data_IF_505061658067
#
_entry.id   IF_505061658067
#
_cell.length_a   1.000
_cell.length_b   1.000
_cell.length_c   1.000
_cell.angle_alpha   90.00
_cell.angle_beta   90.00
_cell.angle_gamma   90.00
#
_symmetry.space_group_name_H-M   'P 1'
#
loop_
_entity.id
_entity.type
_entity.pdbx_description
1 polymer ?
#
# COMPACT_ATOMS: atom_id res chain seq x y z
N UNK A 1 -22.98 16.84 -15.03
CA UNK A 1 -22.02 17.50 -13.48
C UNK A 1 -20.96 17.31 -14.08
N UNK A 2 -19.86 17.75 -13.48
CA UNK A 2 -18.29 18.17 -13.75
C UNK A 2 -17.46 16.98 -13.53
N UNK A 3 -17.18 16.96 -14.26
CA UNK A 3 -16.18 15.39 -14.08
C UNK A 3 -14.32 15.75 -14.07
N UNK A 4 -13.68 15.48 -13.28
CA UNK A 4 -12.16 15.29 -13.21
C UNK A 4 -11.28 14.28 -13.02
N UNK A 5 -9.89 14.60 -13.92
CA UNK A 5 -9.30 13.38 -14.38
C UNK A 5 -7.89 13.83 -13.40
N UNK A 6 -7.17 13.09 -12.55
CA UNK A 6 -5.82 13.59 -12.20
C UNK A 6 -4.86 12.42 -12.34
N UNK A 7 -3.51 12.16 -12.15
CA UNK A 7 -2.58 11.46 -11.95
C UNK A 7 -1.59 11.92 -10.53
N UNK A 8 -1.34 10.99 -9.90
CA UNK A 8 -0.46 11.25 -8.73
C UNK A 8 0.61 9.89 -8.64
N UNK A 9 1.72 10.69 -8.30
CA UNK A 9 2.46 9.64 -8.08
C UNK A 9 3.34 10.16 -6.59
N UNK A 10 4.31 8.77 -5.91
CA UNK A 10 4.39 9.52 -4.82
C UNK A 10 5.50 8.10 -4.17
N UNK A 11 6.15 8.49 -3.14
CA UNK A 11 6.99 7.00 -2.54
C UNK A 11 6.64 6.88 -0.75
N UNK A 12 6.67 5.89 -0.41
CA UNK A 12 5.92 5.52 1.02
C UNK A 12 7.02 4.37 1.29
N UNK A 13 7.20 4.40 2.96
CA UNK A 13 8.16 3.72 3.38
C UNK A 13 7.14 2.57 4.20
N UNK A 14 8.40 1.77 4.09
CA UNK A 14 7.57 -0.09 5.41
C UNK A 14 7.76 -0.07 6.24
N UNK A 15 7.34 0.25 7.52
CA UNK A 15 8.09 -0.55 8.86
C UNK A 15 7.35 -1.52 8.97
N UNK A 16 8.39 -2.60 8.97
CA UNK A 16 8.23 -3.93 9.64
C UNK A 16 8.55 -4.22 11.13
N UNK A 17 7.35 -4.17 11.50
CA UNK A 17 7.62 -4.37 13.46
C UNK A 17 8.13 -5.61 13.68
N UNK A 18 7.37 -6.69 13.18
CA UNK A 18 8.06 -7.80 13.74
C UNK A 18 7.59 -9.25 12.03
N UNK A 19 8.35 -9.85 12.25
CA UNK A 19 8.71 -11.08 10.87
C UNK A 19 9.14 -12.32 11.57
N UNK A 20 8.23 -12.86 11.55
CA UNK A 20 8.31 -14.57 12.04
C UNK A 20 8.21 -15.67 10.72
N UNK A 21 9.97 -16.26 10.39
CA UNK A 21 9.39 -17.07 9.15
C UNK A 21 9.51 -18.51 10.08
N UNK A 22 8.92 -19.28 9.71
CA UNK A 22 8.84 -21.06 9.78
C UNK A 22 9.20 -21.63 8.47
N UNK A 23 10.44 -22.57 8.71
CA UNK A 23 11.09 -23.34 7.72
C UNK A 23 10.62 -24.72 7.84
N UNK A 24 10.04 -25.14 6.66
CA UNK A 24 9.87 -26.22 6.86
C UNK A 24 10.46 -27.35 5.62
N UNK A 25 11.50 -27.90 6.15
CA UNK A 25 12.57 -29.21 5.44
C UNK A 25 12.23 -30.23 5.17
N UNK A 26 11.75 -31.02 4.19
CA UNK A 26 11.40 -31.92 3.76
C UNK A 26 12.38 -33.25 4.05
N UNK A 27 12.97 -33.01 4.47
CA UNK A 27 14.27 -34.10 4.62
C UNK A 27 15.00 -34.02 5.72
N UNK A 28 15.12 -35.15 6.49
CA UNK A 28 15.84 -35.61 7.99
C UNK A 28 17.15 -34.96 8.06
N UNK A 29 18.10 -34.03 7.19
CA UNK A 29 19.48 -34.25 7.32
C UNK A 29 19.79 -32.54 7.29
N UNK A 30 18.61 -31.81 7.73
CA UNK A 30 19.04 -30.21 7.94
C UNK A 30 18.65 -29.68 9.30
N UNK A 31 20.29 -29.77 10.22
CA UNK A 31 19.82 -28.64 11.10
C UNK A 31 19.30 -27.69 11.35
N UNK A 32 19.37 -26.39 10.30
CA UNK A 32 18.54 -25.14 9.89
C UNK A 32 17.52 -24.87 10.95
N UNK A 33 17.69 -23.68 11.80
CA UNK A 33 16.41 -23.25 12.98
C UNK A 33 15.59 -22.62 12.01
N UNK A 34 14.49 -23.54 12.69
CA UNK A 34 12.88 -23.89 12.50
C UNK A 34 12.17 -22.83 12.71
N UNK A 35 12.93 -21.67 12.97
CA UNK A 35 12.27 -20.44 13.29
C UNK A 35 13.27 -19.61 13.78
N UNK A 36 13.32 -18.56 12.62
CA UNK A 36 13.56 -17.12 12.61
C UNK A 36 12.62 -16.15 12.47
N UNK A 37 13.33 -15.02 13.89
CA UNK A 37 12.30 -13.66 14.37
C UNK A 37 12.91 -12.77 14.34
N UNK A 38 12.73 -11.60 13.23
CA UNK A 38 13.32 -10.34 13.41
C UNK A 38 11.90 -9.41 13.42
N UNK A 39 12.48 -8.65 14.41
CA UNK A 39 11.65 -7.74 15.33
C UNK A 39 12.72 -5.88 15.06
N UNK A 40 11.87 -5.33 14.70
CA UNK A 40 12.12 -4.26 13.94
C UNK A 40 13.52 -3.67 13.44
N UNK A 41 13.78 -4.39 12.32
CA UNK A 41 14.83 -4.32 11.75
C UNK A 41 15.18 -3.88 10.39
N UNK A 42 14.06 -4.42 9.39
CA UNK A 42 13.59 -4.07 8.32
C UNK A 42 12.60 -3.34 8.12
N UNK A 43 13.60 -1.82 7.93
CA UNK A 43 12.75 -0.32 7.35
C UNK A 43 13.03 -0.29 6.18
N UNK A 44 11.95 -0.27 5.37
CA UNK A 44 12.47 0.23 3.60
C UNK A 44 11.60 1.94 3.96
N UNK A 45 12.78 2.60 3.97
CA UNK A 45 12.10 4.01 3.76
C UNK A 45 12.24 4.61 2.41
N UNK A 46 11.55 4.91 1.85
CA UNK A 46 10.44 5.22 0.77
C UNK A 46 10.87 4.65 -0.48
N UNK A 47 10.67 3.22 0.13
CA UNK A 47 11.20 1.82 -1.19
C UNK A 47 10.24 1.70 -1.60
N UNK A 48 9.30 2.13 -1.87
CA UNK A 48 7.89 1.71 -2.62
C UNK A 48 7.33 3.18 -3.10
N UNK A 49 7.02 2.69 -4.55
CA UNK A 49 6.49 3.94 -5.86
C UNK A 49 5.14 3.77 -5.52
N UNK A 50 4.64 4.50 -5.39
CA UNK A 50 2.99 4.84 -5.48
C UNK A 50 2.85 5.47 -6.87
N UNK A 51 1.69 4.89 -7.70
CA UNK A 51 0.79 5.33 -8.79
C UNK A 51 -0.40 5.56 -7.99
N UNK A 52 -1.20 6.58 -8.88
CA UNK A 52 -3.24 6.36 -8.71
C UNK A 52 -3.58 7.14 -9.41
N UNK A 53 -4.25 6.70 -10.00
CA UNK A 53 -4.96 7.41 -11.24
C UNK A 53 -6.29 8.10 -10.44
N UNK A 54 -7.07 9.19 -10.75
CA UNK A 54 -8.19 9.72 -9.91
C UNK A 54 -9.11 9.94 -10.83
N UNK A 55 -10.03 9.87 -10.69
CA UNK A 55 -11.60 10.18 -11.31
C UNK A 55 -12.67 10.24 -10.15
N UNK A 56 -13.07 11.74 -10.45
CA UNK A 56 -13.74 12.51 -9.91
C UNK A 56 -15.17 12.57 -10.59
N UNK A 57 -16.11 12.30 -9.74
CA UNK A 57 -17.31 12.83 -10.93
C UNK A 57 -18.70 13.67 -9.48
N UNK A 58 -18.51 14.50 -9.95
CA UNK A 58 -19.86 15.57 -9.15
C UNK A 58 -20.96 15.02 -9.06
N UNK A 59 -21.71 14.43 -8.01
CA UNK A 59 -23.27 14.60 -8.20
C UNK A 59 -24.20 15.39 -7.81
N UNK A 60 -23.93 16.46 -7.19
CA UNK A 60 -24.71 18.02 -7.02
C UNK A 60 -23.33 18.88 -7.10
N UNK A 61 -24.12 20.13 -6.84
CA UNK A 61 -23.00 20.97 -6.69
C UNK A 61 -21.91 21.25 -5.42
N UNK A 62 -22.58 20.38 -4.61
CA UNK A 62 -21.96 20.13 -2.93
C UNK A 62 -21.49 18.79 -2.65
N UNK A 63 -21.39 17.60 -3.68
CA UNK A 63 -21.44 16.21 -3.41
C UNK A 63 -20.22 15.58 -4.85
N UNK A 64 -19.44 15.36 -4.40
CA UNK A 64 -18.74 14.40 -5.58
C UNK A 64 -18.22 12.63 -4.91
N UNK A 65 -18.45 12.13 -6.40
CA UNK A 65 -18.05 11.02 -5.70
C UNK A 65 -16.57 10.60 -6.66
N UNK A 66 -15.64 9.62 -5.80
CA UNK A 66 -14.61 9.94 -6.28
C UNK A 66 -13.83 8.46 -6.38
N UNK A 67 -13.07 7.90 -7.51
CA UNK A 67 -13.08 6.57 -8.00
C UNK A 67 -10.87 6.85 -8.09
N UNK A 68 -10.29 5.87 -7.20
CA UNK A 68 -9.00 6.20 -7.21
C UNK A 68 -8.03 4.68 -7.90
N UNK A 69 -8.00 4.01 -8.29
CA UNK A 69 -7.05 2.90 -8.82
C UNK A 69 -5.63 3.61 -8.34
N UNK A 70 -4.80 2.50 -7.29
CA UNK A 70 -3.94 2.50 -7.20
C UNK A 70 -2.78 1.77 -7.47
N UNK A 71 -1.19 1.96 -7.64
CA UNK A 71 -0.59 0.48 -7.48
C UNK A 71 0.70 0.78 -6.63
N UNK A 72 1.12 -0.33 -6.11
CA UNK A 72 2.34 -0.29 -4.86
C UNK A 72 3.57 -1.02 -5.77
N UNK A 73 4.64 -0.36 -6.11
CA UNK A 73 5.34 -0.99 -6.35
C UNK A 73 6.79 -0.94 -5.46
N UNK A 74 7.26 -2.06 -5.31
CA UNK A 74 8.82 -1.89 -4.12
C UNK A 74 10.00 -1.83 -4.82
N UNK A 75 10.47 -0.70 -4.82
CA UNK A 75 11.66 -0.29 -5.44
C UNK A 75 12.75 -1.23 -5.05
N UNK A 76 12.73 -1.51 -3.13
CA UNK A 76 13.83 -2.17 -3.00
C UNK A 76 12.96 -3.51 -2.49
N UNK A 77 14.11 -4.38 -2.00
CA UNK A 77 13.93 -5.91 -1.36
C UNK A 77 13.17 -5.76 -0.10
N UNK A 78 12.11 -6.04 -0.07
CA UNK A 78 10.99 -5.85 1.46
C UNK A 78 11.39 -7.09 2.28
N UNK A 79 11.98 -7.02 3.61
CA UNK A 79 11.85 -7.79 4.35
C UNK A 79 13.46 -9.28 4.32
N UNK A 80 13.30 -10.06 5.45
CA UNK A 80 14.68 -10.54 5.19
C UNK A 80 14.76 -11.57 4.32
N UNK A 81 13.41 -11.83 3.40
CA UNK A 81 13.20 -13.06 2.20
C UNK A 81 13.25 -12.52 0.91
N UNK A 82 13.83 -10.66 0.90
CA UNK A 82 13.57 -10.28 -0.52
C UNK A 82 11.95 -10.29 -0.93
N UNK A 83 10.95 -9.97 -0.46
CA UNK A 83 9.80 -10.18 -1.07
C UNK A 83 9.26 -8.98 -1.58
N UNK A 84 8.97 -9.04 -2.99
CA UNK A 84 8.57 -7.77 -3.85
C UNK A 84 6.57 -7.73 -3.86
N UNK A 85 6.59 -7.13 -2.33
CA UNK A 85 5.67 -6.61 -2.25
C UNK A 85 4.70 -6.17 -3.17
N UNK A 86 4.12 -6.48 -4.04
CA UNK A 86 3.02 -5.51 -4.87
C UNK A 86 1.96 -5.79 -4.58
N UNK A 87 1.57 -4.31 -4.27
CA UNK A 87 -0.29 -4.45 -3.84
C UNK A 87 -0.85 -3.55 -5.06
N UNK A 88 -2.20 -3.54 -5.45
CA UNK A 88 -2.88 -2.36 -6.35
C UNK A 88 -4.15 -2.81 -5.86
N UNK A 89 -5.12 -1.57 -6.00
CA UNK A 89 -6.45 -1.70 -5.35
C UNK A 89 -7.14 -0.44 -5.87
N UNK A 90 -8.67 -0.05 -5.16
CA UNK A 90 -9.45 0.82 -5.86
C UNK A 90 -9.74 1.35 -4.81
N UNK A 91 -9.27 3.01 -4.53
CA UNK A 91 -10.59 3.25 -3.47
C UNK A 91 -11.54 3.99 -4.20
N UNK A 92 -12.58 3.92 -3.36
CA UNK A 92 -13.91 4.56 -3.86
C UNK A 92 -14.29 5.82 -2.13
N UNK A 93 -14.39 6.82 -2.63
CA UNK A 93 -15.14 7.98 -1.51
C UNK A 93 -15.77 9.12 -2.08
N UNK A 94 -16.78 9.05 -1.25
CA UNK A 94 -17.75 10.37 -1.10
C UNK A 94 -17.35 11.68 -0.49
N UNK A 95 -17.32 12.75 -0.93
CA UNK A 95 -16.42 14.47 -0.49
C UNK A 95 -17.35 14.71 -0.52
N UNK A 96 -18.27 15.87 0.54
CA UNK A 96 -19.52 16.25 0.47
C UNK A 96 -18.80 17.87 1.08
N UNK A 97 -19.39 19.18 0.85
CA UNK A 97 -19.18 20.17 1.28
C UNK A 97 -20.73 20.50 2.12
N UNK A 98 -20.63 20.94 3.62
CA UNK A 98 -21.65 21.09 4.30
C UNK A 98 -21.72 22.75 4.78
N UNK A 99 -22.65 23.71 4.10
CA UNK A 99 -22.16 25.08 4.22
C UNK A 99 -23.00 25.16 5.82
N UNK A 100 -22.37 25.64 7.13
CA UNK A 100 -23.42 25.94 8.35
C UNK A 100 -24.39 27.15 7.80
N UNK A 101 -25.51 27.25 8.25
CA UNK A 101 -26.43 27.84 7.84
C UNK A 101 -26.22 28.97 9.31
N UNK A 102 -26.17 30.26 9.06
CA UNK A 102 -25.71 30.94 10.60
C UNK A 102 -27.50 31.45 10.64
#
# INVERSE_FOLDING_TARGET
GKNGFGVAAGLSSYFMLQEKYAFYYGYSAWRGPRRYNIKNQNQHYLGVANLVLSYKRNLTNNTSLSFNPYYKLPLTDIGYGNIRLRSAGLNIGLTTNFKKSE
#
